data_IF_773416360805
#
_entry.id   IF_773416360805
#
_cell.length_a   1.000
_cell.length_b   1.000
_cell.length_c   1.000
_cell.angle_alpha   90.00
_cell.angle_beta   90.00
_cell.angle_gamma   90.00
#
_symmetry.space_group_name_H-M   'P 1'
#
loop_
_entity.id
_entity.type
_entity.pdbx_description
1 polymer ?
#
# COMPACT_ATOMS: atom_id res chain seq x y z
N UNK A 1 6.65 -9.76 8.31
CA UNK A 1 6.72 -8.89 8.91
C UNK A 1 7.36 -7.74 9.43
N UNK A 2 7.29 -6.40 8.92
CA UNK A 2 8.64 -5.44 8.88
C UNK A 2 8.13 -5.29 10.44
N UNK A 3 8.98 -5.22 11.44
CA UNK A 3 9.03 -5.00 12.61
C UNK A 3 9.80 -4.04 12.55
N UNK A 4 9.06 -2.54 12.80
CA UNK A 4 10.65 -1.35 13.11
C UNK A 4 10.47 -1.06 14.51
N UNK A 5 12.07 -1.20 14.26
CA UNK A 5 12.74 -0.29 15.78
C UNK A 5 11.89 1.00 16.50
N UNK A 6 12.11 0.45 17.92
CA UNK A 6 11.38 1.88 17.84
C UNK A 6 10.31 1.56 18.95
N UNK A 7 9.59 2.23 20.13
CA UNK A 7 7.71 2.87 20.49
C UNK A 7 7.13 3.76 20.11
N UNK A 8 6.13 3.23 19.99
CA UNK A 8 5.55 4.54 19.72
C UNK A 8 4.01 4.72 21.38
N UNK A 9 3.96 5.65 21.56
CA UNK A 9 2.90 5.59 22.66
C UNK A 9 1.45 5.93 21.96
N UNK A 10 1.13 6.19 20.46
CA UNK A 10 -0.09 5.97 20.16
C UNK A 10 -0.85 5.00 19.40
N UNK A 11 -1.71 5.20 19.19
CA UNK A 11 -2.68 4.07 18.74
C UNK A 11 -1.89 3.29 17.01
N UNK A 12 -1.91 2.05 17.37
CA UNK A 12 -1.38 1.11 16.51
C UNK A 12 -2.73 0.15 15.75
N UNK A 13 -2.82 0.44 14.75
CA UNK A 13 -3.67 -0.79 14.21
C UNK A 13 -2.98 -1.78 12.83
N UNK A 14 -4.16 -2.36 12.52
CA UNK A 14 -3.36 -3.45 11.29
C UNK A 14 -4.75 -3.38 10.68
N UNK A 15 -4.83 -3.25 8.98
CA UNK A 15 -5.75 -3.97 8.34
C UNK A 15 -5.49 -4.49 7.33
N UNK A 16 -6.00 -5.31 6.91
CA UNK A 16 -5.86 -6.30 5.46
C UNK A 16 -6.94 -6.11 4.48
N UNK A 17 -8.36 -5.07 5.14
CA UNK A 17 -9.11 -4.88 4.33
C UNK A 17 -9.87 -3.56 4.66
N UNK A 18 -11.02 -3.05 4.70
CA UNK A 18 -11.24 -1.81 4.93
C UNK A 18 -11.25 -0.88 6.21
N UNK A 19 -10.72 -0.27 6.37
CA UNK A 19 -10.85 0.37 7.71
C UNK A 19 -12.22 0.50 8.23
N UNK A 20 -12.58 0.84 9.39
CA UNK A 20 -13.59 1.09 9.86
C UNK A 20 -14.04 2.52 10.18
N UNK A 21 -15.35 3.17 9.64
CA UNK A 21 -15.89 4.27 9.59
C UNK A 21 -15.52 5.15 11.03
N UNK A 22 -15.53 6.15 10.93
CA UNK A 22 -15.69 7.23 12.36
C UNK A 22 -14.60 6.76 13.18
N UNK A 23 -13.18 5.84 12.77
CA UNK A 23 -12.72 5.32 13.92
C UNK A 23 -10.94 6.74 13.74
N UNK A 24 -11.37 7.82 12.41
CA UNK A 24 -10.27 8.21 11.89
C UNK A 24 -10.01 10.25 12.60
N UNK A 25 -11.65 10.29 12.64
CA UNK A 25 -11.86 11.34 12.65
C UNK A 25 -10.95 12.72 13.63
N UNK A 26 -10.66 13.62 12.68
CA UNK A 26 -9.93 14.80 13.67
C UNK A 26 -8.19 13.68 13.77
N UNK A 27 -8.14 12.62 13.69
CA UNK A 27 -7.04 12.25 14.14
C UNK A 27 -5.32 12.63 12.68
N UNK A 28 -4.29 12.63 12.99
CA UNK A 28 -3.27 12.43 12.84
C UNK A 28 -3.17 11.23 12.59
N UNK A 29 -2.64 10.70 11.27
CA UNK A 29 -2.78 8.97 11.29
C UNK A 29 -1.68 9.16 9.89
N UNK A 30 -0.74 8.00 10.58
CA UNK A 30 0.42 7.83 9.35
C UNK A 30 -0.74 6.32 8.96
N UNK A 31 -0.23 6.19 7.40
CA UNK A 31 -0.28 4.54 6.79
C UNK A 31 0.78 4.19 6.42
N UNK A 32 1.11 2.83 6.61
CA UNK A 32 2.54 2.39 6.20
C UNK A 32 2.01 0.93 5.77
N UNK A 33 2.44 1.11 4.26
CA UNK A 33 2.12 -0.23 4.24
C UNK A 33 2.52 -0.43 1.58
N UNK A 34 2.21 -1.59 1.68
CA UNK A 34 2.37 -1.49 -0.37
C UNK A 34 1.27 -0.66 -0.76
N UNK A 35 1.79 -0.36 -1.76
CA UNK A 35 0.78 0.77 -2.19
C UNK A 35 -0.49 0.09 -2.58
N UNK A 36 -1.10 -0.99 -2.82
CA UNK A 36 -2.37 -1.96 -3.24
C UNK A 36 -2.86 -1.62 -2.28
N UNK A 37 -2.29 -1.96 -0.92
CA UNK A 37 -2.49 -1.73 0.74
C UNK A 37 -3.46 -0.48 0.89
N UNK A 38 -2.55 0.07 0.54
CA UNK A 38 -2.56 1.86 0.55
C UNK A 38 -3.80 2.24 -0.04
N UNK A 39 -3.55 1.99 -1.04
CA UNK A 39 -4.54 2.53 -2.20
C UNK A 39 -6.28 2.48 -1.82
N UNK A 40 -6.27 1.42 -1.03
CA UNK A 40 -7.41 0.54 -0.94
C UNK A 40 -7.66 1.52 0.57
N UNK A 41 -6.82 1.63 1.35
CA UNK A 41 -7.31 2.06 3.00
C UNK A 41 -7.53 3.87 2.78
N UNK A 42 -6.39 4.54 1.87
CA UNK A 42 -6.49 5.99 1.85
C UNK A 42 -7.41 6.93 1.93
N UNK A 43 -8.43 6.12 0.92
CA UNK A 43 -9.78 7.17 0.65
C UNK A 43 -10.35 6.91 2.04
N UNK A 44 -10.62 5.75 2.62
CA UNK A 44 -11.65 6.05 3.86
C UNK A 44 -11.06 6.52 4.74
N UNK A 45 -9.75 6.61 5.09
CA UNK A 45 -9.38 7.27 6.51
C UNK A 45 -8.96 8.99 6.27
N UNK A 46 -8.61 9.40 4.83
CA UNK A 46 -8.71 10.64 4.38
C UNK A 46 -10.06 11.61 4.90
N UNK A 47 -10.68 10.87 4.38
CA UNK A 47 -12.43 11.35 4.50
C UNK A 47 -12.86 11.66 6.10
N UNK A 48 -11.73 11.33 6.97
CA UNK A 48 -12.21 11.45 8.75
C UNK A 48 -11.35 12.20 8.93
N UNK A 49 -10.08 11.66 8.49
CA UNK A 49 -8.57 12.54 9.38
C UNK A 49 -8.47 14.04 9.22
N UNK A 50 -7.93 14.30 9.80
CA UNK A 50 -7.19 15.73 10.28
C UNK A 50 -6.24 15.60 8.99
N UNK A 51 -5.07 15.08 9.27
CA UNK A 51 -4.15 14.77 8.61
C UNK A 51 -3.09 13.27 8.31
N UNK A 52 -3.44 13.05 7.15
CA UNK A 52 -2.92 12.26 6.87
C UNK A 52 -1.21 12.08 5.72
N UNK A 53 -0.59 10.98 6.53
CA UNK A 53 0.73 10.90 6.27
C UNK A 53 1.14 9.13 6.36
N UNK A 54 1.40 9.33 4.52
CA UNK A 54 1.14 8.25 3.81
C UNK A 54 3.11 7.57 3.32
N UNK A 55 3.41 6.45 4.26
CA UNK A 55 4.78 5.91 3.81
C UNK A 55 4.20 4.58 2.88
N UNK A 56 4.50 4.78 1.72
CA UNK A 56 4.66 3.83 0.78
C UNK A 56 5.62 3.48 0.67
N UNK A 57 6.22 1.91 1.18
CA UNK A 57 7.10 1.15 0.82
C UNK A 57 7.45 0.60 -0.66
N UNK A 58 6.61 0.37 -1.46
CA UNK A 58 6.29 0.02 -2.66
C UNK A 58 5.14 0.78 -3.77
N UNK A 59 5.38 1.33 -4.66
CA UNK A 59 4.49 1.66 -5.30
C UNK A 59 3.72 0.65 -6.45
N UNK A 60 3.13 0.74 -6.62
CA UNK A 60 2.10 0.08 -7.86
C UNK A 60 1.26 0.72 -8.99
N UNK A 61 1.35 0.06 -9.72
CA UNK A 61 0.31 0.71 -11.27
C UNK A 61 -1.42 0.70 -10.53
N UNK A 62 -2.01 1.48 -10.98
CA UNK A 62 -3.07 1.80 -10.69
C UNK A 62 -4.22 2.01 -11.71
N UNK A 63 -4.52 1.46 -12.36
CA UNK A 63 -6.02 1.59 -13.38
C UNK A 63 -6.83 1.63 -12.42
N UNK A 64 -7.89 2.61 -13.60
CA UNK A 64 -9.42 2.91 -13.06
C UNK A 64 -10.08 1.64 -13.02
N UNK A 65 -10.81 1.76 -12.34
CA UNK A 65 -12.22 0.56 -12.55
C UNK A 65 -13.05 0.73 -13.58
N UNK A 66 -13.35 1.64 -14.08
CA UNK A 66 -13.97 2.23 -15.72
C UNK A 66 -12.70 2.46 -16.50
N UNK A 67 -12.90 2.09 -17.88
CA UNK A 67 -13.82 1.58 -18.63
C UNK A 67 -13.68 -0.16 -18.95
N UNK A 68 -12.50 -0.40 -17.94
CA UNK A 68 -12.35 -1.89 -18.40
C UNK A 68 -12.66 -2.71 -17.05
N UNK A 69 -13.44 -3.62 -17.17
CA UNK A 69 -14.21 -4.70 -16.16
C UNK A 69 -12.73 -5.69 -15.66
N UNK A 70 -12.63 -5.83 -14.47
CA UNK A 70 -11.79 -6.55 -14.36
C UNK A 70 -11.01 -7.95 -14.84
N UNK A 71 -12.59 -8.91 -15.26
CA UNK A 71 -11.99 -10.08 -16.13
C UNK A 71 -11.83 -9.67 -17.64
N UNK A 72 -11.45 -8.32 -17.99
CA UNK A 72 -10.61 -8.01 -19.36
C UNK A 72 -9.13 -7.94 -19.01
N UNK A 73 -9.46 -7.09 -18.02
CA UNK A 73 -8.27 -6.31 -17.55
C UNK A 73 -6.94 -7.57 -17.15
N UNK A 74 -7.51 -8.66 -16.93
CA UNK A 74 -6.93 -10.25 -16.25
C UNK A 74 -6.35 -10.52 -17.37
N UNK A 75 -7.16 -10.09 -19.01
CA UNK A 75 -6.90 -11.09 -19.82
C UNK A 75 -6.16 -10.05 -20.89
N UNK A 76 -6.21 -8.60 -20.42
CA UNK A 76 -5.58 -7.76 -21.07
C UNK A 76 -3.85 -8.02 -21.32
N UNK A 77 -3.36 -7.85 -22.39
CA UNK A 77 -1.47 -7.63 -23.01
C UNK A 77 -1.40 -6.85 -21.39
N UNK A 78 -0.09 -7.66 -21.13
CA UNK A 78 0.65 -6.44 -19.82
C UNK A 78 0.89 -4.78 -20.27
N UNK A 79 1.28 -4.84 -21.46
CA UNK A 79 1.99 -3.15 -22.55
C UNK A 79 0.48 -2.75 -21.99
N UNK A 80 -0.47 -3.16 -23.00
CA UNK A 80 -1.76 -2.29 -22.39
C UNK A 80 -2.45 -1.77 -20.88
N UNK A 81 -2.11 -3.00 -20.01
CA UNK A 81 -2.25 -2.57 -18.40
C UNK A 81 -1.82 -1.33 -18.11
N UNK A 82 -0.51 -1.21 -19.00
CA UNK A 82 0.58 -0.42 -18.28
C UNK A 82 0.93 0.90 -18.46
N UNK A 83 0.35 0.66 -19.59
CA UNK A 83 -0.23 2.10 -20.71
C UNK A 83 -1.56 2.48 -20.00
N UNK A 84 -2.59 1.84 -19.63
CA UNK A 84 -3.74 2.68 -19.48
C UNK A 84 -3.51 3.36 -17.67
N UNK A 85 -2.65 2.39 -16.39
CA UNK A 85 -1.85 2.95 -15.84
C UNK A 85 -1.07 4.14 -15.79
N UNK A 86 -0.15 4.12 -16.94
CA UNK A 86 0.75 5.53 -16.78
C UNK A 86 -0.25 6.50 -17.01
N UNK A 87 -1.21 6.04 -18.43
CA UNK A 87 -2.01 7.15 -18.76
C UNK A 87 -2.90 8.08 -17.71
N UNK A 88 -3.40 6.78 -16.66
CA UNK A 88 -3.86 7.41 -15.51
C UNK A 88 -3.46 7.89 -14.34
N UNK A 89 -1.87 7.88 -14.03
CA UNK A 89 -1.05 8.70 -13.36
C UNK A 89 -0.57 9.98 -13.85
N UNK A 90 -0.58 10.05 -15.29
CA UNK A 90 0.00 11.30 -15.78
C UNK A 90 -1.77 12.52 -15.82
N UNK A 91 -2.52 11.80 -15.88
CA UNK A 91 -4.38 12.38 -16.42
C UNK A 91 -4.57 12.87 -14.80
N UNK A 92 -4.04 12.18 -13.20
CA UNK A 92 -4.72 12.63 -12.45
C UNK A 92 -3.86 13.04 -11.20
N UNK A 93 -2.52 12.92 -12.08
CA UNK A 93 -0.61 13.69 -11.05
C UNK A 93 -0.02 14.56 -11.94
N UNK A 94 -0.74 16.13 -11.96
CA UNK A 94 -0.06 16.81 -12.96
C UNK A 94 1.36 17.66 -12.02
N UNK A 95 1.66 16.79 -11.02
CA UNK A 95 2.96 17.27 -10.58
C UNK A 95 4.21 16.55 -10.52
N UNK A 96 5.31 16.46 -11.57
CA UNK A 96 6.44 15.51 -11.71
C UNK A 96 6.97 15.22 -10.78
N UNK A 97 7.63 15.41 -9.34
CA UNK A 97 8.12 14.91 -8.57
C UNK A 97 7.26 13.65 -8.23
N UNK A 98 5.71 14.56 -7.56
CA UNK A 98 4.95 13.39 -7.20
C UNK A 98 4.72 12.13 -7.77
N UNK A 99 4.48 12.49 -9.12
CA UNK A 99 4.44 11.25 -10.25
C UNK A 99 5.74 10.66 -10.20
N UNK A 100 6.84 11.10 -10.70
CA UNK A 100 7.97 10.47 -10.36
C UNK A 100 8.39 9.22 -9.28
N UNK A 101 7.52 10.21 -7.90
CA UNK A 101 7.62 8.99 -7.02
C UNK A 101 6.53 7.85 -6.69
N UNK A 102 5.42 8.12 -7.66
CA UNK A 102 4.18 7.24 -7.80
C UNK A 102 4.42 6.21 -9.10
N UNK A 103 5.56 6.45 -9.57
CA UNK A 103 5.95 5.62 -11.05
C UNK A 103 6.58 3.90 -10.31
N UNK A 104 6.03 2.74 -10.82
CA UNK A 104 6.60 1.91 -10.41
C UNK A 104 7.04 1.40 -11.21
N UNK A 105 8.36 0.39 -10.72
CA UNK A 105 9.10 -0.38 -11.67
C UNK A 105 8.26 -0.59 -12.69
N UNK A 106 8.81 -1.50 -13.58
CA UNK A 106 8.31 -2.78 -14.31
C UNK A 106 7.93 -4.10 -13.91
N UNK A 107 8.22 -4.77 -13.04
CA UNK A 107 7.58 -5.89 -12.25
C UNK A 107 6.71 -5.53 -11.18
N UNK A 108 6.28 -4.51 -10.96
CA UNK A 108 5.08 -4.12 -9.88
C UNK A 108 3.83 -4.57 -10.16
N UNK A 109 3.32 -4.53 -9.33
CA UNK A 109 1.67 -5.57 -9.45
C UNK A 109 0.92 -4.60 -9.97
N UNK A 110 -0.17 -4.75 -10.50
CA UNK A 110 -1.34 -3.32 -10.91
C UNK A 110 -2.52 -3.51 -9.60
N UNK A 111 -2.67 -2.54 -9.38
CA UNK A 111 -4.14 -2.61 -8.63
C UNK A 111 -5.15 -1.85 -8.64
N UNK A 112 -6.72 -2.14 -9.28
CA UNK A 112 -7.93 -1.23 -9.19
C UNK A 112 -8.45 -0.74 -8.47
N UNK A 113 -8.30 0.77 -8.90
CA UNK A 113 -8.34 1.72 -7.69
C UNK A 113 -9.06 3.59 -8.45
N UNK A 114 -10.38 3.77 -7.65
CA UNK A 114 -10.68 4.99 -8.99
C UNK A 114 -10.19 6.66 -7.84
N UNK A 115 -10.06 6.50 -6.94
CA UNK A 115 -9.95 7.82 -6.05
C UNK A 115 -8.45 7.89 -5.39
N UNK A 116 -7.46 6.93 -5.19
CA UNK A 116 -6.19 7.02 -5.01
C UNK A 116 -5.76 8.30 -4.89
N UNK A 117 -5.22 8.65 -6.60
CA UNK A 117 -4.60 9.52 -7.00
C UNK A 117 -5.21 10.95 -6.27
N UNK A 118 -6.54 10.68 -6.80
CA UNK A 118 -7.32 12.40 -6.13
C UNK A 118 -7.36 12.67 -4.50
N UNK A 119 -7.41 11.28 -3.37
CA UNK A 119 -6.99 11.50 -2.09
C UNK A 119 -5.40 11.48 -1.99
N UNK A 120 -4.49 11.46 -2.83
CA UNK A 120 -3.21 11.58 -2.40
C UNK A 120 -3.02 12.92 -2.57
N UNK A 121 -3.71 13.90 -3.47
CA UNK A 121 -3.36 15.00 -3.84
C UNK A 121 -4.47 16.17 -2.89
N UNK A 122 -4.82 15.72 -1.73
CA UNK A 122 -5.88 16.44 -0.90
C UNK A 122 -4.54 17.13 0.13
N UNK A 123 -4.98 18.69 0.54
CA UNK A 123 -3.52 19.36 1.14
C UNK A 123 -3.30 18.60 2.19
N UNK A 124 -4.36 17.89 3.04
CA UNK A 124 -4.73 17.53 4.31
C UNK A 124 -3.50 15.95 3.99
N UNK A 125 -3.16 15.26 2.85
CA UNK A 125 -2.61 14.03 2.34
C UNK A 125 -1.57 14.06 2.12
N UNK A 126 -0.43 13.83 2.74
CA UNK A 126 1.00 13.94 2.16
C UNK A 126 1.88 12.51 2.04
N UNK A 127 2.39 12.30 0.97
CA UNK A 127 3.68 10.69 0.28
C UNK A 127 4.65 11.24 1.15
N UNK A 128 5.38 10.54 1.95
CA UNK A 128 6.46 10.45 2.39
C UNK A 128 7.22 9.27 1.90
N UNK A 129 8.70 9.60 1.45
CA UNK A 129 9.45 8.05 0.23
C UNK A 129 10.48 7.61 0.73
N UNK A 130 10.74 8.63 2.37
CA UNK A 130 12.14 8.10 2.96
C UNK A 130 11.90 7.16 3.87
N UNK A 131 12.70 6.26 3.72
CA UNK A 131 12.47 4.77 4.58
C UNK A 131 11.99 5.23 5.64
N UNK A 132 11.26 4.46 6.64
CA UNK A 132 11.33 4.42 7.92
C UNK A 132 12.77 3.81 8.77
N UNK A 133 13.04 5.09 9.78
CA UNK A 133 13.96 4.47 10.29
C UNK A 133 13.59 3.68 11.72
N UNK A 134 12.93 4.48 12.35
CA UNK A 134 12.05 3.98 13.04
C UNK A 134 10.57 4.33 13.96
N UNK A 135 10.15 3.91 14.95
CA UNK A 135 8.57 4.54 15.41
C UNK A 135 9.53 4.99 16.48
N UNK A 136 8.65 6.59 16.70
CA UNK A 136 9.32 7.40 18.04
C UNK A 136 7.96 7.15 18.79
N UNK A 137 7.96 7.77 20.11
CA UNK A 137 6.98 8.03 20.88
C UNK A 137 5.74 8.88 20.26
N UNK A 138 5.98 9.87 19.93
CA UNK A 138 5.10 10.76 18.91
C UNK A 138 4.80 10.64 17.65
N UNK A 139 5.17 9.26 17.18
CA UNK A 139 5.27 9.49 15.42
C UNK A 139 6.01 8.66 14.74
N UNK A 140 6.39 8.60 13.70
CA UNK A 140 7.04 7.77 12.73
C UNK A 140 8.73 8.74 12.46
N UNK A 141 10.03 8.05 12.56
CA UNK A 141 10.96 8.87 12.06
C UNK A 141 11.26 8.09 10.92
N UNK A 142 11.93 8.77 10.07
CA UNK A 142 12.49 8.75 8.32
C UNK A 142 14.06 8.73 8.70
N UNK A 143 14.62 8.24 7.93
CA UNK A 143 16.33 7.89 7.85
C UNK A 143 16.61 9.53 7.69
N UNK A 144 16.36 10.59 7.09
CA UNK A 144 16.61 11.69 6.51
C UNK A 144 16.18 12.60 8.23
N UNK A 145 15.99 11.99 9.67
CA UNK A 145 16.30 12.60 10.95
C UNK A 145 14.76 13.30 11.09
N UNK A 146 13.89 13.09 10.62
CA UNK A 146 12.81 13.84 10.05
C UNK A 146 11.37 12.85 11.03
N UNK A 147 10.79 13.06 12.15
CA UNK A 147 9.36 12.54 12.88
C UNK A 147 8.52 13.53 12.57
N UNK A 148 7.80 12.54 12.17
CA UNK A 148 6.55 13.06 11.75
C UNK A 148 5.44 12.88 12.70
N UNK A 149 4.90 13.26 13.14
CA UNK A 149 3.47 13.09 14.45
C UNK A 149 2.44 12.94 14.24
N UNK A 150 2.25 12.19 14.65
CA UNK A 150 1.02 11.43 14.03
C UNK A 150 -0.25 11.02 15.91
N UNK A 151 -1.18 10.50 15.79
CA UNK A 151 -1.67 10.17 16.81
C UNK A 151 -1.92 8.87 17.01
N UNK A 152 -2.30 8.23 15.39
CA UNK A 152 -2.52 6.68 14.72
C UNK A 152 -1.64 6.05 13.77
N UNK A 153 -0.97 5.16 13.94
CA UNK A 153 -0.31 4.13 12.94
C UNK A 153 -1.58 3.34 12.61
N UNK A 154 -1.16 3.43 11.10
CA UNK A 154 -2.13 2.27 10.32
C UNK A 154 -1.04 1.54 9.44
N UNK A 155 -0.94 0.02 10.33
CA UNK A 155 -0.39 -0.76 9.17
C UNK A 155 -0.94 -1.78 7.91
N UNK A 156 -0.80 -0.90 6.95
CA UNK A 156 -1.87 -1.79 5.69
C UNK A 156 -1.38 -3.05 5.53
N UNK A 157 -1.74 -4.19 5.64
CA UNK A 157 -1.38 -5.45 5.11
C UNK A 157 -1.89 -5.86 3.36
N UNK A 158 -1.29 -6.28 2.89
CA UNK A 158 -1.67 -6.80 1.68
C UNK A 158 -2.83 -7.90 1.45
N UNK A 159 -4.02 -8.09 1.76
CA UNK A 159 -4.39 -8.81 1.66
C UNK A 159 -5.31 -9.28 -0.35
N UNK A 160 -4.56 -9.90 -1.06
CA UNK A 160 -5.20 -10.57 -2.22
C UNK A 160 -5.78 -9.81 -3.27
N UNK A 161 -5.00 -8.11 -3.09
CA UNK A 161 -6.09 -7.10 -4.11
C UNK A 161 -5.31 -6.98 -5.04
N UNK A 162 -4.27 -7.51 -5.67
CA UNK A 162 -3.20 -7.22 -6.88
C UNK A 162 -3.91 -8.06 -7.48
N UNK A 163 -4.37 -7.67 -8.39
CA UNK A 163 -5.65 -8.43 -9.79
C UNK A 163 -4.50 -8.71 -10.47
N UNK A 164 -3.15 -8.95 -10.76
CA UNK A 164 -2.06 -9.32 -11.23
C UNK A 164 -0.50 -8.86 -10.72
N UNK A 165 -0.17 -9.96 -10.67
CA UNK A 165 1.97 -9.25 -10.60
C UNK A 165 2.36 -9.40 -11.98
N UNK A 166 2.74 -8.35 -12.48
CA UNK A 166 3.37 -8.37 -14.23
C UNK A 166 4.30 -9.09 -14.02
N UNK A 167 4.98 -9.98 -13.62
CA UNK A 167 6.41 -10.88 -13.61
C UNK A 167 6.71 -11.11 -15.30
N UNK A 168 7.82 -10.22 -15.33
CA UNK A 168 8.87 -11.25 -16.39
C UNK A 168 9.68 -12.23 -16.06
N UNK A 169 9.00 -13.65 -16.30
CA UNK A 169 9.77 -14.76 -16.13
C UNK A 169 10.47 -15.03 -14.61
N UNK A 170 10.47 -14.90 -13.94
CA UNK A 170 10.80 -15.77 -12.39
C UNK A 170 10.20 -16.97 -12.13
N UNK A 171 10.70 -17.83 -12.28
CA UNK A 171 9.92 -19.16 -11.59
C UNK A 171 10.53 -19.04 -10.37
N UNK A 172 9.04 -19.09 -9.84
CA UNK A 172 9.02 -19.46 -8.61
C UNK A 172 9.96 -20.65 -8.08
N UNK A 173 10.43 -20.69 -7.43
CA UNK A 173 10.73 -21.66 -6.69
C UNK A 173 9.96 -22.72 -5.95
N UNK A 174 10.14 -23.70 -6.72
CA UNK A 174 9.22 -24.58 -5.90
C UNK A 174 9.54 -25.56 -4.93
N UNK A 175 9.73 -24.81 -3.67
CA UNK A 175 9.78 -25.36 -2.05
C UNK A 175 9.31 -24.64 -0.91
N UNK A 176 7.75 -25.08 -1.10
CA UNK A 176 6.92 -25.31 0.18
C UNK A 176 5.85 -25.89 0.40
N UNK A 177 6.28 -27.00 -0.48
CA UNK A 177 5.02 -27.87 0.15
C UNK A 177 5.75 -29.22 0.32
N UNK A 178 5.92 -29.65 1.39
CA UNK A 178 6.18 -30.94 2.42
C UNK A 178 7.14 -30.90 3.87
N UNK A 179 5.80 -30.18 4.65
CA UNK A 179 6.34 -31.17 6.16
C UNK A 179 4.85 -30.83 6.82
N UNK A 180 4.54 -32.21 6.84
CA UNK A 180 3.39 -32.52 7.95
C UNK A 180 2.69 -33.88 7.22
N UNK A 181 3.69 -35.25 7.69
CA UNK A 181 3.21 -36.26 7.81
C UNK A 181 4.42 -37.79 7.84
N UNK A 182 4.61 -36.62 9.54
CA UNK A 182 5.19 -38.57 9.94
C UNK A 182 4.55 -38.57 11.53
N UNK A 183 3.72 -39.41 12.00
CA UNK A 183 3.97 -40.79 11.88
C UNK A 183 3.91 -40.96 13.43
N UNK A 184 2.57 -40.63 14.27
CA UNK A 184 2.16 -41.67 15.41
C UNK A 184 2.33 -42.86 15.06
N UNK A 185 3.61 -43.49 15.84
CA UNK A 185 3.80 -45.05 16.38
C UNK A 185 3.76 -44.98 17.76
N UNK A 186 2.48 -45.74 18.57
CA UNK A 186 2.31 -45.78 19.87
C UNK A 186 3.09 -47.45 19.86
N UNK A 187 4.00 -47.80 21.05
CA UNK A 187 4.11 -48.88 21.39
C UNK A 187 3.51 -49.73 22.31
N UNK A 188 3.13 -50.78 22.17
CA UNK A 188 2.32 -51.79 22.92
C UNK A 188 3.37 -52.39 24.57
#
# INVERSE_FOLDING_TARGET
MTAFPGTFAGRVLRYAGFAPRHEFTGARVAIIGSGAAVARLLPGIAAEAAKVTVFQTDAVWIVPRAPLPAPLLRRAPDRLVRSVARANLRFQVRDSWLRSRLTPDDTAGVAVHDSYYRTLRQPHCRLVTWPIARLAPLGVRTVDGIEHRVDTIVFAEDSRHIVRTIARGARLPATAARVGAAGRKEPA
#
